data_IF_223472747774
#
_entry.id   IF_223472747774
#
_cell.length_a   1.000
_cell.length_b   1.000
_cell.length_c   1.000
_cell.angle_alpha   90.00
_cell.angle_beta   90.00
_cell.angle_gamma   90.00
#
_symmetry.space_group_name_H-M   'P 1'
#
loop_
_entity.id
_entity.type
_entity.pdbx_description
1 polymer ?
#
# COMPACT_ATOMS: atom_id res chain seq x y z
N UNK A 1 -16.16 -12.14 20.79
CA UNK A 1 -15.03 -12.27 19.83
C UNK A 1 -14.17 -10.26 19.49
N UNK A 2 -13.30 -10.71 19.75
CA UNK A 2 -12.46 -8.88 19.60
C UNK A 2 -12.42 -8.84 18.30
N UNK A 3 -13.23 -7.33 18.07
CA UNK A 3 -12.27 -6.50 16.50
C UNK A 3 -10.87 -5.98 16.80
N UNK A 4 -10.48 -6.95 16.11
CA UNK A 4 -8.93 -7.04 16.24
C UNK A 4 -7.46 -6.04 15.25
N UNK A 5 -8.51 -5.30 14.48
CA UNK A 5 -8.27 -4.31 13.64
C UNK A 5 -8.36 -2.99 13.97
N UNK A 6 -8.00 -1.93 15.15
CA UNK A 6 -7.92 -0.42 15.44
C UNK A 6 -8.05 0.33 14.12
N UNK A 7 -8.52 1.74 14.87
CA UNK A 7 -8.49 2.77 13.70
C UNK A 7 -7.13 2.62 12.95
N UNK A 8 -7.32 3.27 11.67
CA UNK A 8 -6.69 3.36 10.67
C UNK A 8 -5.46 4.69 11.18
N UNK A 9 -4.14 4.25 11.19
CA UNK A 9 -3.39 5.43 11.68
C UNK A 9 -3.19 6.80 10.56
N UNK A 10 -2.90 8.28 11.11
CA UNK A 10 -2.82 8.88 10.51
C UNK A 10 -2.01 9.25 9.59
N UNK A 11 -2.23 9.30 8.06
CA UNK A 11 -1.66 9.49 6.96
C UNK A 11 -1.45 8.35 6.24
N UNK A 12 -2.19 7.14 6.81
CA UNK A 12 -2.19 5.67 6.39
C UNK A 12 -3.27 5.84 5.43
N UNK A 13 -3.52 4.53 4.61
CA UNK A 13 -4.60 3.91 4.06
C UNK A 13 -5.08 2.79 3.50
N UNK A 14 -6.30 1.86 3.92
CA UNK A 14 -6.11 0.50 2.83
C UNK A 14 -6.34 0.49 1.54
N UNK A 15 -5.08 -0.21 0.80
CA UNK A 15 -5.11 -0.66 -0.16
C UNK A 15 -5.53 -2.25 -0.55
N UNK A 16 -6.45 -2.49 -1.86
CA UNK A 16 -6.82 -3.76 -2.12
C UNK A 16 -5.75 -4.59 -3.03
N UNK A 17 -5.09 -5.61 -2.43
CA UNK A 17 -3.81 -6.22 -3.35
C UNK A 17 -4.57 -6.42 -5.21
N UNK A 18 -5.83 -7.26 -5.24
CA UNK A 18 -6.48 -7.37 -6.51
C UNK A 18 -7.18 -6.48 -7.01
N UNK A 19 -7.44 -5.38 -5.92
CA UNK A 19 -7.98 -4.22 -7.18
C UNK A 19 -9.52 -4.41 -6.23
N UNK A 20 -9.96 -5.69 -6.05
CA UNK A 20 -11.69 -5.88 -5.86
C UNK A 20 -11.67 -5.18 -4.32
N UNK A 21 -12.85 -4.08 -4.33
CA UNK A 21 -13.26 -3.34 -3.39
C UNK A 21 -14.17 -4.03 -2.15
N UNK A 22 -14.41 -5.43 -2.78
CA UNK A 22 -15.77 -6.52 -2.01
C UNK A 22 -14.55 -7.56 -1.46
N UNK A 23 -13.32 -8.02 -2.08
CA UNK A 23 -12.81 -8.64 -1.46
C UNK A 23 -11.84 -8.23 -0.10
N UNK A 24 -12.26 -8.02 1.29
CA UNK A 24 -12.12 -7.95 2.69
C UNK A 24 -11.32 -9.15 3.19
N UNK A 25 -10.59 -10.32 2.26
CA UNK A 25 -9.87 -11.12 3.11
C UNK A 25 -8.77 -10.05 3.49
N UNK A 26 -8.32 -10.28 5.23
CA UNK A 26 -7.22 -9.91 5.32
C UNK A 26 -5.67 -9.70 5.00
N UNK A 27 -5.64 -10.74 3.97
CA UNK A 27 -4.46 -11.31 3.31
C UNK A 27 -4.69 -10.08 1.73
N UNK A 28 -5.85 -10.21 1.69
CA UNK A 28 -6.08 -9.24 0.35
C UNK A 28 -5.44 -7.68 0.76
N UNK A 29 -5.40 -7.12 2.10
CA UNK A 29 -5.45 -6.05 2.40
C UNK A 29 -4.31 -5.65 2.93
N UNK A 30 -3.58 -4.46 2.07
CA UNK A 30 -2.18 -3.79 2.52
C UNK A 30 -2.46 -2.48 3.13
N UNK A 31 -1.50 -2.20 4.19
CA UNK A 31 -1.85 -0.67 4.64
C UNK A 31 -0.68 0.20 4.13
N UNK A 32 -0.74 1.20 3.65
CA UNK A 32 0.42 1.70 2.85
C UNK A 32 0.13 3.91 3.63
N UNK A 33 1.26 4.26 3.15
CA UNK A 33 1.31 5.58 3.41
C UNK A 33 0.13 6.20 1.81
N UNK A 34 0.02 7.43 2.20
CA UNK A 34 -0.28 8.10 1.03
C UNK A 34 0.58 8.49 -0.05
N UNK A 35 2.04 8.70 0.13
CA UNK A 35 2.85 8.98 -0.95
C UNK A 35 3.43 7.33 -1.18
N UNK A 36 3.54 6.30 -1.01
CA UNK A 36 3.62 5.26 -1.72
C UNK A 36 2.31 4.94 -2.31
N UNK A 37 1.07 5.04 -2.30
CA UNK A 37 -0.10 4.78 -3.02
C UNK A 37 -0.23 5.48 -3.97
N UNK A 38 0.42 7.30 -3.70
CA UNK A 38 0.63 7.57 -5.17
C UNK A 38 2.05 7.49 -5.96
N UNK A 39 2.81 6.58 -5.46
CA UNK A 39 3.82 6.21 -6.41
C UNK A 39 3.34 5.03 -7.32
N UNK A 40 2.38 4.66 -6.34
CA UNK A 40 2.22 2.95 -6.99
C UNK A 40 0.96 3.29 -8.04
N UNK A 41 0.55 4.57 -8.20
CA UNK A 41 -0.29 4.63 -9.40
C UNK A 41 0.51 5.20 -10.41
N UNK A 42 1.79 6.26 -9.87
CA UNK A 42 2.67 6.92 -11.30
C UNK A 42 3.09 6.15 -11.88
N UNK A 43 4.16 4.93 -11.14
CA UNK A 43 4.97 4.09 -11.65
C UNK A 43 3.89 2.37 -12.74
N UNK A 44 2.55 2.50 -12.61
CA UNK A 44 1.70 1.37 -12.70
C UNK A 44 2.03 0.06 -12.04
N UNK A 45 2.03 0.09 -10.64
CA UNK A 45 2.66 -1.05 -9.80
C UNK A 45 1.58 -1.65 -9.22
N UNK A 46 0.26 -1.68 -9.82
CA UNK A 46 -0.93 -2.60 -9.36
C UNK A 46 -1.26 -3.46 -10.68
N UNK A 47 -1.47 -4.48 -10.49
CA UNK A 47 -1.47 -5.66 -11.43
C UNK A 47 -2.84 -6.76 -10.95
N UNK A 48 -3.45 -7.11 -11.90
CA UNK A 48 -4.62 -7.79 -11.40
C UNK A 48 -4.13 -9.54 -10.98
N UNK A 49 -2.69 -9.47 -10.33
CA UNK A 49 -2.00 -10.15 -9.64
C UNK A 49 -2.09 -9.96 -8.51
N UNK A 50 -2.13 -10.66 -6.97
CA UNK A 50 -2.22 -9.44 -5.80
C UNK A 50 -0.90 -9.65 -5.44
N UNK A 51 -0.18 -10.53 -5.50
CA UNK A 51 1.21 -10.82 -5.27
C UNK A 51 2.57 -10.05 -5.91
N UNK A 52 2.56 -10.20 -7.56
CA UNK A 52 2.26 -8.86 -8.03
C UNK A 52 2.47 -7.44 -7.41
N UNK A 53 1.28 -7.56 -7.15
CA UNK A 53 1.08 -5.82 -6.77
C UNK A 53 1.23 -5.85 -5.25
N UNK A 54 1.74 -7.07 -4.38
CA UNK A 54 2.09 -6.89 -3.37
C UNK A 54 3.57 -6.46 -3.51
N UNK A 55 4.58 -7.43 -4.48
CA UNK A 55 5.66 -6.59 -4.48
C UNK A 55 5.62 -5.11 -5.23
N UNK A 56 4.82 -5.10 -5.86
CA UNK A 56 4.56 -3.72 -6.06
C UNK A 56 4.71 -2.40 -5.17
N UNK A 57 4.08 -2.96 -3.84
CA UNK A 57 3.94 -2.02 -2.90
C UNK A 57 5.21 -2.18 -2.05
N UNK A 58 5.89 -2.90 -1.98
CA UNK A 58 7.73 -3.09 -1.34
C UNK A 58 8.61 -2.28 -2.43
N UNK A 59 8.45 -1.88 -3.56
CA UNK A 59 8.94 -1.20 -5.03
C UNK A 59 8.54 -0.14 -4.55
N UNK A 60 7.25 0.46 -4.14
CA UNK A 60 6.87 1.89 -4.10
C UNK A 60 7.95 2.12 -2.60
N UNK A 61 7.57 1.64 -1.47
CA UNK A 61 7.95 1.82 -0.38
C UNK A 61 9.24 2.03 -0.47
N UNK A 62 10.00 1.72 -1.08
CA UNK A 62 11.94 1.68 -1.15
C UNK A 62 11.70 3.20 -1.76
N UNK A 63 11.56 2.87 -2.93
CA UNK A 63 11.54 4.61 -3.80
C UNK A 63 11.16 5.52 -3.24
N UNK A 64 9.64 5.78 -2.15
CA UNK A 64 9.07 6.80 -1.01
C UNK A 64 10.87 7.09 0.08
N UNK A 65 10.91 5.52 0.54
CA UNK A 65 12.13 6.14 1.72
C UNK A 65 13.31 6.82 0.85
N UNK A 66 13.64 6.21 -0.24
CA UNK A 66 14.82 6.84 -0.50
C UNK A 66 14.85 8.23 -0.97
N UNK A 67 13.56 8.83 -1.59
CA UNK A 67 12.99 10.22 -1.72
C UNK A 67 13.35 11.23 -0.75
N UNK A 68 12.06 10.10 0.51
CA UNK A 68 12.58 11.06 1.83
C UNK A 68 13.54 11.45 2.23
N UNK A 69 14.46 10.17 2.22
CA UNK A 69 15.96 10.87 3.06
C UNK A 69 16.79 11.79 1.84
N UNK A 70 16.64 11.88 0.80
CA UNK A 70 16.59 12.78 -0.11
C UNK A 70 16.83 14.14 -0.06
N UNK A 71 15.55 14.45 0.63
CA UNK A 71 14.67 15.82 1.31
C UNK A 71 15.49 16.13 2.36
N UNK A 72 15.53 15.44 3.66
CA UNK A 72 15.99 15.57 4.95
C UNK A 72 17.67 16.23 4.67
N UNK A 73 18.53 16.04 3.18
CA UNK A 73 19.79 16.67 3.54
C UNK A 73 19.51 18.14 2.87
#
# INVERSE_FOLDING_TARGET
MGRTNGPIPAGKMVSFLDGDKDNCNIENLVLIDKEENLEMNRSRLRFADPERTKTGVLVAKARVTVRQKKRRK
#
